data_IF_248643932572
#
_entry.id   IF_248643932572
#
_cell.length_a   1.000
_cell.length_b   1.000
_cell.length_c   1.000
_cell.angle_alpha   90.00
_cell.angle_beta   90.00
_cell.angle_gamma   90.00
#
_symmetry.space_group_name_H-M   'P 1'
#
loop_
_entity.id
_entity.type
_entity.pdbx_description
1 polymer ?
#
# COMPACT_ATOMS: atom_id res chain seq x y z
N UNK A 1 -16.84 11.64 20.80
CA UNK A 1 -15.63 10.94 19.75
C UNK A 1 -15.27 10.15 20.55
N UNK A 2 -15.23 9.31 19.96
CA UNK A 2 -14.30 8.06 20.19
C UNK A 2 -12.97 8.07 19.97
N UNK A 3 -11.88 7.38 20.85
CA UNK A 3 -10.50 7.55 20.56
C UNK A 3 -10.59 7.15 18.91
N UNK A 4 -11.03 6.03 18.74
CA UNK A 4 -10.76 5.53 17.72
C UNK A 4 -10.63 6.70 16.58
N UNK A 5 -12.04 7.09 16.53
CA UNK A 5 -12.82 8.33 15.43
C UNK A 5 -11.57 9.31 15.43
N UNK A 6 -11.20 9.91 16.77
CA UNK A 6 -10.05 10.66 16.95
C UNK A 6 -8.93 10.46 16.18
N UNK A 7 -8.40 9.75 16.12
CA UNK A 7 -6.99 8.84 15.60
C UNK A 7 -7.38 8.47 14.44
N UNK A 8 -8.38 7.99 13.46
CA UNK A 8 -8.59 8.12 12.42
C UNK A 8 -8.47 9.17 11.66
N UNK A 9 -9.24 10.15 12.41
CA UNK A 9 -9.08 12.06 11.57
C UNK A 9 -7.90 12.44 11.77
N UNK A 10 -7.02 12.35 12.92
CA UNK A 10 -5.81 12.71 13.13
C UNK A 10 -4.73 11.99 11.63
N UNK A 11 -5.15 10.52 11.36
CA UNK A 11 -3.92 10.17 10.17
C UNK A 11 -4.66 10.50 8.49
N UNK A 12 -6.18 11.13 9.14
CA UNK A 12 -6.29 11.51 7.45
C UNK A 12 -6.07 13.19 7.49
N UNK A 13 -5.73 13.76 8.64
CA UNK A 13 -4.99 15.00 8.70
C UNK A 13 -3.34 15.13 8.35
N UNK A 14 -2.91 14.03 8.57
CA UNK A 14 -1.63 13.75 8.27
C UNK A 14 -1.99 13.27 6.48
N UNK A 15 -2.55 12.49 6.17
CA UNK A 15 -2.48 12.27 4.96
C UNK A 15 -2.47 13.76 3.96
N UNK A 16 -3.67 14.24 4.06
CA UNK A 16 -4.09 15.95 3.49
C UNK A 16 -2.86 16.70 3.60
N UNK A 17 -2.31 17.04 4.80
CA UNK A 17 -1.04 17.67 4.51
C UNK A 17 0.04 17.84 3.34
N UNK A 18 0.25 16.12 2.78
CA UNK A 18 0.67 16.21 1.41
C UNK A 18 -0.01 14.72 1.04
N UNK A 19 -1.20 15.52 0.27
CA UNK A 19 -1.49 14.78 -0.51
C UNK A 19 -1.29 13.67 -2.13
N UNK A 20 -1.50 12.61 -2.04
CA UNK A 20 -1.36 11.85 -3.66
C UNK A 20 -2.57 11.46 -3.96
N UNK A 21 -2.88 11.56 -4.71
CA UNK A 21 -4.03 10.92 -5.74
C UNK A 21 -3.84 10.17 -6.51
N UNK A 22 -4.54 8.83 -6.36
CA UNK A 22 -3.84 7.24 -7.19
C UNK A 22 -5.14 7.03 -7.95
N UNK A 23 -4.88 6.28 -8.68
CA UNK A 23 -6.04 5.15 -9.43
C UNK A 23 -5.24 3.72 -9.38
N UNK A 24 -5.84 3.35 -8.63
CA UNK A 24 -5.44 1.70 -8.80
C UNK A 24 -5.74 0.74 -9.55
N UNK A 25 -4.82 0.23 -10.69
CA UNK A 25 -5.34 -0.67 -11.47
C UNK A 25 -5.54 -1.98 -10.71
N UNK A 26 -6.40 -3.13 -10.59
CA UNK A 26 -6.35 -4.16 -9.48
C UNK A 26 -6.34 -5.46 -10.75
N UNK A 27 -5.17 -6.35 -10.71
CA UNK A 27 -5.13 -7.73 -11.96
C UNK A 27 -5.54 -8.91 -10.77
N UNK A 28 -6.81 -9.14 -11.10
CA UNK A 28 -7.04 -10.88 -10.13
C UNK A 28 -7.16 -11.50 -11.15
N UNK A 29 -7.00 -13.25 -10.31
CA UNK A 29 -6.87 -14.64 -10.70
C UNK A 29 -8.40 -15.10 -10.77
N UNK A 30 -9.13 -15.11 -11.68
CA UNK A 30 -10.46 -15.59 -11.64
C UNK A 30 -10.54 -17.12 -12.29
N UNK A 31 -11.46 -18.00 -11.44
CA UNK A 31 -11.26 -19.18 -11.93
C UNK A 31 -12.03 -19.30 -13.11
N UNK A 32 -12.03 -19.75 -14.42
CA UNK A 32 -12.52 -19.88 -15.60
C UNK A 32 -13.88 -20.72 -16.07
N UNK A 33 -14.01 -21.66 -14.56
CA UNK A 33 -15.07 -23.06 -14.43
C UNK A 33 -14.72 -23.93 -14.89
N UNK A 34 -13.34 -24.35 -15.86
CA UNK A 34 -13.22 -25.53 -16.26
C UNK A 34 -11.76 -25.49 -15.73
N UNK A 35 -11.12 -25.67 -14.36
CA UNK A 35 -10.06 -25.64 -13.71
C UNK A 35 -8.92 -24.74 -13.62
N UNK A 36 -8.99 -24.33 -15.13
CA UNK A 36 -7.92 -23.24 -14.95
C UNK A 36 -8.24 -21.40 -14.54
N UNK A 37 -7.51 -20.42 -15.19
CA UNK A 37 -7.27 -19.60 -14.55
C UNK A 37 -7.64 -18.09 -15.15
N UNK A 38 -8.18 -17.13 -15.15
CA UNK A 38 -7.98 -16.09 -16.20
C UNK A 38 -8.08 -14.81 -15.26
N UNK A 39 -7.25 -13.86 -15.84
CA UNK A 39 -6.85 -12.64 -15.24
C UNK A 39 -7.81 -12.10 -15.36
N UNK A 40 -8.44 -10.78 -14.70
CA UNK A 40 -9.38 -9.83 -14.61
C UNK A 40 -8.76 -8.64 -14.49
N UNK A 41 -8.91 -7.46 -14.82
CA UNK A 41 -7.68 -6.40 -14.83
C UNK A 41 -9.60 -5.11 -14.46
N UNK A 42 -9.71 -4.15 -13.57
CA UNK A 42 -10.26 -3.22 -13.11
C UNK A 42 -9.58 -2.15 -12.91
N UNK A 43 -10.32 -0.61 -12.41
CA UNK A 43 -9.11 0.82 -12.43
C UNK A 43 -10.18 0.72 -11.27
N UNK A 44 -9.89 0.92 -9.96
CA UNK A 44 -10.74 1.00 -8.80
C UNK A 44 -10.70 2.93 -8.88
N UNK A 45 -12.14 3.42 -8.38
CA UNK A 45 -11.76 5.07 -7.92
C UNK A 45 -10.77 5.98 -7.35
N UNK A 46 -10.60 6.79 -7.37
CA UNK A 46 -9.40 7.34 -7.52
C UNK A 46 -9.48 7.54 -5.41
N UNK A 47 -8.11 7.44 -4.91
CA UNK A 47 -8.04 7.24 -3.92
C UNK A 47 -6.66 8.18 -3.09
N UNK A 48 -6.94 8.67 -2.33
CA UNK A 48 -6.07 9.55 -1.53
C UNK A 48 -4.65 9.09 -0.32
N UNK A 49 -3.49 9.10 -1.14
CA UNK A 49 -2.63 8.59 0.04
C UNK A 49 -1.21 9.32 0.20
N UNK A 50 -0.46 9.39 1.33
CA UNK A 50 0.88 10.09 1.36
C UNK A 50 1.86 8.87 1.47
N UNK A 51 2.13 9.26 0.29
CA UNK A 51 3.51 9.24 -0.02
C UNK A 51 4.85 9.35 0.38
N UNK A 52 5.75 8.66 1.03
CA UNK A 52 7.07 9.11 1.65
C UNK A 52 8.35 8.01 1.37
N UNK A 53 9.59 8.46 1.32
CA UNK A 53 10.39 7.40 1.55
C UNK A 53 11.09 6.90 3.08
N UNK A 54 11.29 5.80 3.76
CA UNK A 54 11.95 5.54 4.55
C UNK A 54 13.16 4.59 4.43
N UNK A 55 14.36 5.48 5.04
CA UNK A 55 15.57 4.61 5.18
C UNK A 55 15.54 3.77 5.96
N UNK A 56 15.80 2.17 5.53
CA UNK A 56 16.55 1.16 6.33
C UNK A 56 17.43 0.46 6.51
N UNK A 57 18.02 0.03 7.30
CA UNK A 57 19.15 -0.34 7.13
C UNK A 57 19.43 -1.99 7.09
N UNK A 58 19.98 -2.30 6.32
CA UNK A 58 20.02 -4.23 6.23
C UNK A 58 21.64 -4.65 6.54
N UNK A 59 21.29 -5.77 7.27
CA UNK A 59 22.53 -6.40 7.46
C UNK A 59 23.05 -6.90 6.01
N UNK A 60 24.50 -6.88 5.39
CA UNK A 60 25.02 -7.38 4.25
C UNK A 60 25.81 -8.71 4.93
N UNK A 61 25.58 -10.21 4.29
CA UNK A 61 25.75 -10.59 5.19
C UNK A 61 27.43 -11.22 4.74
N UNK A 62 27.89 -11.08 3.08
CA UNK A 62 28.84 -11.30 2.45
C UNK A 62 30.06 -9.91 2.56
N UNK A 63 29.33 -8.81 3.24
CA UNK A 63 30.37 -8.10 3.33
C UNK A 63 30.17 -7.23 4.58
N UNK A 64 30.89 -7.70 5.73
CA UNK A 64 30.54 -7.77 7.32
C UNK A 64 30.52 -6.06 7.13
N UNK A 65 29.01 -5.62 8.15
CA UNK A 65 28.99 -4.35 7.56
C UNK A 65 27.00 -4.23 7.54
N UNK A 66 26.37 -2.92 7.42
CA UNK A 66 25.39 -2.66 7.09
C UNK A 66 25.66 -1.10 6.55
N UNK A 67 24.08 -1.21 5.29
CA UNK A 67 23.76 -0.54 4.53
C UNK A 67 22.38 -0.13 4.57
N UNK A 68 22.39 1.12 3.96
CA UNK A 68 21.00 1.67 4.38
C UNK A 68 20.31 1.42 2.97
N UNK A 69 19.49 1.07 2.87
CA UNK A 69 18.83 1.12 1.37
C UNK A 69 17.18 2.09 1.81
N UNK A 70 16.80 3.00 0.58
CA UNK A 70 15.25 3.85 0.70
C UNK A 70 14.24 2.52 0.31
N UNK A 71 13.27 2.78 1.25
CA UNK A 71 12.18 2.06 0.93
C UNK A 71 11.12 2.78 0.76
N UNK A 72 10.26 2.86 -0.52
CA UNK A 72 8.78 4.00 -0.68
C UNK A 72 8.20 3.02 -0.28
N UNK A 73 7.15 3.66 0.86
CA UNK A 73 6.00 4.03 1.88
C UNK A 73 5.16 4.95 1.29
N UNK A 74 3.60 4.31 2.07
CA UNK A 74 2.48 5.22 1.81
C UNK A 74 2.16 5.35 3.42
N UNK A 75 0.88 5.85 3.63
CA UNK A 75 0.06 5.83 4.61
C UNK A 75 -1.03 5.94 4.26
N UNK A 76 -2.23 5.14 3.70
CA UNK A 76 -3.43 5.60 3.57
C UNK A 76 -4.41 5.10 4.59
N UNK A 77 -5.86 5.52 4.26
CA UNK A 77 -7.29 5.82 5.16
C UNK A 77 -6.95 4.21 5.56
N UNK A 78 -8.16 4.34 7.04
CA UNK A 78 -8.62 2.84 7.71
C UNK A 78 -9.16 2.00 6.52
N UNK A 79 -10.31 2.58 6.03
CA UNK A 79 -10.94 2.07 5.06
C UNK A 79 -10.43 1.81 3.44
N UNK A 80 -8.93 2.25 3.12
CA UNK A 80 -8.77 2.63 1.91
C UNK A 80 -9.18 0.97 1.27
N UNK A 81 -9.21 0.74 -0.37
CA UNK A 81 -9.39 -0.09 -0.75
C UNK A 81 -8.03 -0.54 -1.43
N UNK A 82 -7.19 -1.24 -0.37
CA UNK A 82 -5.64 -1.49 -1.49
C UNK A 82 -5.33 -3.11 -1.11
N UNK A 83 -5.23 -3.63 -1.62
CA UNK A 83 -4.90 -5.40 -1.34
C UNK A 83 -3.30 -5.15 -1.30
N UNK A 84 -2.68 -6.46 -0.86
CA UNK A 84 -1.16 -6.45 -1.04
C UNK A 84 -0.91 -7.67 -2.20
N UNK A 85 0.40 -7.49 -2.42
CA UNK A 85 0.77 -8.98 -4.21
C UNK A 85 0.36 -9.79 -3.32
N UNK A 86 -0.19 -10.35 -4.29
CA UNK A 86 -0.30 -12.09 -3.92
C UNK A 86 -0.27 -12.67 -5.10
N UNK A 87 -0.22 -14.57 -5.12
CA UNK A 87 -0.62 -14.95 -6.50
C UNK A 87 -1.95 -14.73 -7.35
N UNK A 88 -2.87 -13.99 -6.48
CA UNK A 88 -4.27 -14.35 -6.89
C UNK A 88 -4.73 -12.49 -7.10
N UNK A 89 -3.77 -11.69 -6.75
CA UNK A 89 -3.83 -10.12 -6.67
C UNK A 89 -2.83 -9.25 -7.10
N UNK A 90 -2.71 -8.36 -8.08
CA UNK A 90 -1.83 -7.00 -8.08
C UNK A 90 -2.78 -5.82 -8.09
N UNK A 91 -2.23 -4.68 -7.02
CA UNK A 91 -2.52 -3.56 -7.72
C UNK A 91 -1.58 -2.74 -7.82
N UNK A 92 -1.49 -2.01 -8.65
CA UNK A 92 -0.59 -1.22 -9.58
C UNK A 92 -1.30 0.03 -9.45
N UNK A 93 -0.08 1.18 -9.77
CA UNK A 93 -0.39 2.81 -9.77
C UNK A 93 0.89 3.43 -10.16
N UNK A 94 0.36 4.67 -10.87
CA UNK A 94 1.51 5.39 -11.50
C UNK A 94 1.46 6.88 -10.52
N UNK A 95 2.90 6.66 -10.40
CA UNK A 95 3.14 7.60 -9.90
C UNK A 95 4.73 8.58 -10.04
N UNK A 96 5.06 9.62 -10.38
CA UNK A 96 6.57 10.12 -10.59
C UNK A 96 6.99 10.02 -12.09
N UNK A 97 6.01 9.37 -12.52
CA UNK A 97 6.53 8.62 -14.07
C UNK A 97 6.64 7.35 -14.23
N UNK A 98 6.49 6.82 -12.84
CA UNK A 98 7.32 5.20 -12.64
C UNK A 98 5.95 4.75 -12.15
N UNK A 99 5.79 3.25 -12.31
CA UNK A 99 4.64 2.36 -12.28
C UNK A 99 5.07 1.64 -10.83
N UNK A 100 4.42 1.38 -9.70
CA UNK A 100 4.38 1.21 -8.30
C UNK A 100 3.29 -0.18 -7.86
N UNK A 101 3.79 -1.32 -7.52
CA UNK A 101 3.39 -2.32 -6.93
C UNK A 101 2.67 -2.09 -5.61
N UNK A 102 1.62 -2.02 -5.11
CA UNK A 102 1.59 -2.41 -3.75
C UNK A 102 1.80 -3.62 -3.46
N UNK A 103 3.15 -3.56 -2.58
CA UNK A 103 3.66 -4.94 -1.86
C UNK A 103 3.43 -5.65 -0.92
N UNK A 104 2.73 -4.73 -0.06
CA UNK A 104 2.59 -5.01 1.44
C UNK A 104 2.30 -4.17 1.67
N UNK A 105 0.25 -4.64 2.48
CA UNK A 105 -0.59 -3.77 3.33
C UNK A 105 -0.64 -3.96 4.61
N UNK A 106 0.45 -3.31 5.55
CA UNK A 106 0.47 -3.45 7.11
C UNK A 106 -1.33 -2.71 7.76
N UNK A 107 -2.31 -3.11 8.22
CA UNK A 107 -3.18 -2.52 8.71
C UNK A 107 -2.95 -2.63 10.65
N UNK A 108 -2.85 -0.91 10.70
CA UNK A 108 -2.52 -0.94 12.28
C UNK A 108 -3.91 -0.66 12.81
N UNK A 109 -3.57 -0.94 14.36
CA UNK A 109 -4.64 -1.83 15.00
C UNK A 109 -4.99 -0.77 16.31
N UNK A 110 -6.03 -0.69 17.30
CA UNK A 110 -6.05 -0.10 18.29
C UNK A 110 -7.40 -0.87 19.01
N UNK A 111 -7.62 -1.17 20.20
CA UNK A 111 -9.08 -1.61 20.45
C UNK A 111 -9.35 -2.84 19.17
N UNK A 112 -9.07 -3.33 18.69
CA UNK A 112 -9.44 -4.29 17.25
C UNK A 112 -9.63 -3.90 16.44
N UNK A 113 -9.88 -2.10 16.10
CA UNK A 113 -10.25 -1.72 15.05
C UNK A 113 -8.89 -1.28 14.42
N UNK A 114 -9.05 -1.05 13.03
CA UNK A 114 -8.05 -0.36 11.91
C UNK A 114 -7.92 0.90 12.23
N UNK A 115 -6.85 2.02 12.44
CA UNK A 115 -6.78 2.98 12.77
C UNK A 115 -6.23 3.72 11.04
N UNK A 116 -5.45 3.26 10.36
CA UNK A 116 -4.83 3.55 9.30
C UNK A 116 -4.37 2.20 8.59
N UNK A 117 -3.86 2.20 7.37
CA UNK A 117 -2.92 1.54 6.46
C UNK A 117 -1.70 2.14 6.25
N UNK A 118 -0.32 0.88 6.27
CA UNK A 118 0.89 1.41 6.11
C UNK A 118 1.09 0.35 4.39
N UNK A 119 1.47 1.30 3.48
CA UNK A 119 1.99 0.64 2.53
C UNK A 119 3.38 0.62 1.79
N UNK A 120 3.58 -0.73 1.74
CA UNK A 120 5.48 -1.26 1.25
C UNK A 120 4.96 -0.81 -0.48
N UNK A 121 5.86 -0.38 -0.99
CA UNK A 121 5.55 0.31 -2.73
C UNK A 121 6.69 -0.17 -3.20
N UNK A 122 6.74 -1.10 -4.38
CA UNK A 122 7.75 -1.86 -4.98
C UNK A 122 7.70 -1.22 -6.39
N UNK A 123 8.90 -0.38 -6.97
CA UNK A 123 8.65 -0.18 -8.31
C UNK A 123 9.21 -1.11 -9.09
N UNK A 124 8.21 -1.50 -10.17
CA UNK A 124 7.70 -1.92 -11.10
C UNK A 124 9.11 -1.42 -12.34
#
# INVERSE_FOLDING_TARGET
MSLITSTRNQQTNIINQNPTSITITRKAKVSDGAGGWTSSTSNLAAQTIRIYSKRVRTLVIEEVGYHSIRVTRAIAKYDANILKYSSSNEDTFSFGGKTWRVFDVIDRYAKGSILFKELELEEL
#
